data_IF_411825412396
#
_entry.id   IF_411825412396
#
_cell.length_a   1.000
_cell.length_b   1.000
_cell.length_c   1.000
_cell.angle_alpha   90.00
_cell.angle_beta   90.00
_cell.angle_gamma   90.00
#
_symmetry.space_group_name_H-M   'P 1'
#
loop_
_entity.id
_entity.type
_entity.pdbx_description
1 polymer ?
#
# COMPACT_ATOMS: atom_id res chain seq x y z
N UNK A 1 -6.83 -9.90 10.60
CA UNK A 1 -5.01 -10.40 10.07
C UNK A 1 -4.86 -8.45 8.91
N UNK A 2 -3.42 -8.65 8.73
CA UNK A 2 -3.35 -7.90 7.20
C UNK A 2 -3.59 -8.37 6.19
N UNK A 3 -4.58 -7.14 5.75
CA UNK A 3 -5.32 -7.36 3.99
C UNK A 3 -6.37 -8.34 4.23
N UNK A 4 -6.54 -9.12 5.78
CA UNK A 4 -7.62 -10.33 5.27
C UNK A 4 -8.51 -10.01 6.22
N UNK A 5 -10.19 -10.99 6.19
CA UNK A 5 -11.07 -10.95 7.41
C UNK A 5 -11.92 -12.01 6.35
N UNK A 6 -12.95 -12.65 7.39
CA UNK A 6 -14.18 -13.58 7.20
C UNK A 6 -14.47 -13.47 5.63
N UNK A 7 -14.68 -11.83 5.04
CA UNK A 7 -14.95 -11.49 4.17
C UNK A 7 -14.51 -11.89 2.93
N UNK A 8 -13.46 -11.52 3.02
CA UNK A 8 -12.17 -11.92 2.09
C UNK A 8 -11.85 -13.44 1.80
N UNK A 9 -12.21 -14.34 2.84
CA UNK A 9 -11.53 -15.54 3.02
C UNK A 9 -13.08 -15.95 2.74
N UNK A 10 -13.89 -16.84 3.83
CA UNK A 10 -14.52 -18.07 3.92
C UNK A 10 -16.58 -17.48 3.48
N UNK A 11 -16.59 -16.19 3.45
CA UNK A 11 -17.71 -15.53 3.79
C UNK A 11 -17.64 -14.62 2.36
N UNK A 12 -16.80 -14.98 1.55
CA UNK A 12 -16.64 -14.24 -0.11
C UNK A 12 -17.38 -14.16 -0.63
N UNK A 13 -18.22 -12.85 -1.01
CA UNK A 13 -19.00 -12.74 -2.06
C UNK A 13 -20.66 -12.77 -1.75
N UNK A 14 -20.57 -13.19 -0.19
CA UNK A 14 -21.92 -13.79 0.55
C UNK A 14 -22.71 -12.81 0.97
N UNK A 15 -21.50 -11.77 1.72
CA UNK A 15 -22.47 -10.28 2.36
C UNK A 15 -22.04 -8.89 1.75
N UNK A 16 -22.86 -8.00 1.95
CA UNK A 16 -22.65 -6.79 1.76
C UNK A 16 -22.77 -5.93 3.38
N UNK A 17 -21.45 -5.14 3.42
CA UNK A 17 -21.06 -4.31 4.75
C UNK A 17 -21.99 -3.33 4.37
N UNK A 18 -23.02 -2.64 4.73
CA UNK A 18 -23.85 -2.01 4.70
C UNK A 18 -23.50 -0.89 5.93
N UNK A 19 -22.83 -0.79 7.41
CA UNK A 19 -21.88 -0.40 8.22
C UNK A 19 -21.37 -0.52 8.87
N UNK A 20 -20.83 -0.29 9.72
CA UNK A 20 -19.75 -0.33 10.91
C UNK A 20 -20.31 0.35 12.38
N UNK A 21 -20.10 -0.46 13.51
CA UNK A 21 -20.13 0.24 14.75
C UNK A 21 -18.94 0.40 14.97
N UNK A 22 -18.65 1.43 16.32
CA UNK A 22 -17.42 1.56 17.15
C UNK A 22 -17.26 1.95 18.09
N UNK A 23 -16.90 1.07 18.83
CA UNK A 23 -17.02 1.54 20.62
C UNK A 23 -15.80 2.71 20.61
N UNK A 24 -15.67 3.41 20.98
CA UNK A 24 -14.76 4.62 21.73
C UNK A 24 -14.35 5.10 22.74
N UNK A 25 -13.18 5.34 23.22
CA UNK A 25 -13.22 6.04 24.84
C UNK A 25 -13.73 7.19 24.37
N UNK A 26 -13.82 7.39 25.79
CA UNK A 26 -14.00 8.78 26.28
C UNK A 26 -13.13 10.08 26.41
N UNK A 27 -12.07 8.92 26.90
CA UNK A 27 -10.79 9.93 27.47
C UNK A 27 -10.21 9.24 26.02
N UNK A 28 -9.64 10.43 25.43
CA UNK A 28 -8.39 9.65 24.05
C UNK A 28 -7.47 9.46 24.45
N UNK A 29 -6.78 8.10 23.94
CA UNK A 29 -5.21 7.97 24.07
C UNK A 29 -4.75 7.62 22.39
N UNK A 30 -4.14 9.07 22.18
CA UNK A 30 -3.63 9.30 20.44
C UNK A 30 -2.33 8.12 20.41
N UNK A 31 -2.51 7.16 19.57
CA UNK A 31 -1.14 6.58 19.16
C UNK A 31 -0.58 7.03 17.63
N UNK A 32 0.54 7.73 18.43
CA UNK A 32 1.66 8.70 17.12
C UNK A 32 2.76 7.52 17.17
N UNK A 33 2.69 6.27 17.12
CA UNK A 33 4.28 5.63 17.13
C UNK A 33 4.76 5.44 15.36
N UNK A 34 3.60 5.43 14.71
CA UNK A 34 3.95 5.58 13.03
C UNK A 34 4.79 6.84 12.70
N UNK A 35 5.93 6.47 12.45
CA UNK A 35 6.98 7.10 11.76
C UNK A 35 6.71 8.73 11.48
N UNK A 36 5.97 8.84 10.61
CA UNK A 36 5.89 10.72 9.84
C UNK A 36 4.78 11.18 11.30
N UNK A 37 4.05 10.28 11.95
CA UNK A 37 2.95 11.18 13.07
C UNK A 37 4.24 10.99 14.27
N UNK A 38 5.47 10.18 14.84
CA UNK A 38 6.19 9.99 15.60
C UNK A 38 6.91 11.79 15.47
N UNK A 39 7.49 11.90 14.52
CA UNK A 39 8.43 12.99 13.88
C UNK A 39 7.69 13.73 14.55
N UNK A 40 6.42 13.83 13.89
CA UNK A 40 6.01 15.56 13.45
C UNK A 40 5.80 15.62 15.64
N UNK A 41 5.11 15.22 16.06
CA UNK A 41 4.46 15.21 17.44
C UNK A 41 5.72 14.78 18.65
N UNK A 42 7.04 14.57 17.81
CA UNK A 42 8.04 14.30 19.13
C UNK A 42 8.43 15.04 20.05
N UNK A 43 7.62 16.67 20.19
CA UNK A 43 8.45 17.92 20.93
C UNK A 43 6.68 18.11 21.59
N UNK A 44 6.03 17.23 21.40
CA UNK A 44 4.65 17.33 22.28
C UNK A 44 4.56 16.50 23.41
N UNK A 45 4.54 16.06 24.62
CA UNK A 45 3.47 16.06 25.52
C UNK A 45 2.55 14.54 25.05
N UNK A 46 2.82 13.59 25.43
CA UNK A 46 1.42 12.56 25.17
C UNK A 46 0.32 13.19 25.13
N UNK A 47 0.23 13.97 26.55
CA UNK A 47 -1.50 14.57 27.14
C UNK A 47 -2.13 15.59 26.07
N UNK A 48 -0.60 16.53 25.27
CA UNK A 48 -0.91 17.55 24.82
C UNK A 48 -1.59 16.86 22.96
N UNK A 49 -1.39 16.09 22.71
CA UNK A 49 -1.87 15.32 21.38
C UNK A 49 -2.91 14.95 21.37
N UNK A 50 -3.77 16.02 20.70
CA UNK A 50 -5.39 15.56 20.13
C UNK A 50 -5.60 14.67 19.17
N UNK A 51 -6.68 14.35 19.39
CA UNK A 51 -7.08 13.33 17.83
C UNK A 51 -7.25 13.96 17.19
N UNK A 52 -7.84 15.71 16.99
CA UNK A 52 -7.70 16.32 15.62
C UNK A 52 -6.85 16.78 15.04
N UNK A 53 -6.07 17.00 15.99
CA UNK A 53 -4.61 17.43 15.65
C UNK A 53 -3.97 16.05 14.31
N UNK A 54 -4.45 14.93 15.08
CA UNK A 54 -3.55 13.62 14.45
C UNK A 54 -4.05 13.19 13.42
N UNK A 55 -5.75 13.69 13.10
CA UNK A 55 -6.43 13.75 12.13
C UNK A 55 -5.93 14.37 11.14
N UNK A 56 -5.53 16.01 11.21
CA UNK A 56 -4.83 16.92 10.18
C UNK A 56 -3.93 16.44 9.70
N UNK A 57 -2.76 16.15 10.84
CA UNK A 57 -1.70 15.37 10.45
C UNK A 57 -1.72 14.23 9.42
N UNK A 58 -2.26 13.22 9.78
CA UNK A 58 -2.16 11.86 8.77
C UNK A 58 -3.04 12.23 7.24
N UNK A 59 -4.07 13.65 7.50
CA UNK A 59 -4.62 13.87 6.10
C UNK A 59 -3.33 14.41 5.25
N UNK A 60 -2.78 15.49 5.37
CA UNK A 60 -1.37 16.35 4.87
C UNK A 60 -0.50 15.12 4.74
N UNK A 61 -0.15 14.13 5.35
CA UNK A 61 0.59 12.87 5.02
C UNK A 61 0.40 12.51 3.92
N UNK A 62 -1.24 11.81 3.54
CA UNK A 62 -1.92 11.22 3.00
C UNK A 62 -2.01 12.07 1.07
N UNK A 63 -2.23 13.00 1.75
CA UNK A 63 -1.84 14.50 0.42
C UNK A 63 -0.77 14.72 -0.01
N UNK A 64 0.37 14.63 0.71
CA UNK A 64 1.15 14.64 0.23
C UNK A 64 1.97 13.80 -0.54
N UNK A 65 1.76 12.37 -0.21
CA UNK A 65 2.28 10.80 -0.94
C UNK A 65 1.06 10.27 -1.53
N UNK A 66 0.13 10.40 -1.95
CA UNK A 66 -1.30 10.26 -2.49
C UNK A 66 -1.49 11.01 -3.41
N UNK A 67 -2.05 10.56 -4.91
CA UNK A 67 -2.79 11.33 -5.52
C UNK A 67 -4.08 11.15 -5.39
N UNK A 68 -4.96 12.47 -5.23
CA UNK A 68 -6.49 12.81 -5.15
C UNK A 68 -6.87 11.60 -6.48
N UNK A 69 -8.04 10.67 -6.01
CA UNK A 69 -8.78 9.99 -6.91
C UNK A 69 -9.37 10.84 -7.93
N UNK A 70 -9.93 12.00 -7.03
CA UNK A 70 -10.99 13.30 -8.11
C UNK A 70 -10.24 13.57 -9.31
N UNK A 71 -9.05 14.06 -9.24
CA UNK A 71 -7.84 14.54 -9.74
C UNK A 71 -7.47 13.43 -10.91
N UNK A 72 -6.59 12.60 -10.17
CA UNK A 72 -6.36 11.49 -10.72
C UNK A 72 -6.59 10.04 -10.44
N UNK A 73 -7.56 10.10 -11.41
CA UNK A 73 -8.03 8.55 -10.83
C UNK A 73 -7.57 7.27 -10.67
N UNK A 74 -7.74 6.92 -9.55
CA UNK A 74 -6.56 5.48 -8.77
C UNK A 74 -7.47 4.86 -8.14
N UNK A 75 -6.91 3.27 -7.54
CA UNK A 75 -7.98 2.82 -6.62
C UNK A 75 -6.80 2.51 -5.11
N UNK A 76 -6.19 3.72 -5.08
CA UNK A 76 -5.15 4.02 -3.87
C UNK A 76 -4.22 2.61 -4.15
N UNK A 77 -2.93 1.79 -3.17
CA UNK A 77 -2.22 0.78 -3.32
C UNK A 77 -2.92 -0.13 -4.20
N UNK A 78 -2.45 -0.97 -5.54
CA UNK A 78 -3.05 -1.48 -6.58
C UNK A 78 -2.01 -3.06 -6.02
N UNK A 79 -0.89 -2.96 -5.52
CA UNK A 79 -0.44 -4.50 -5.18
C UNK A 79 0.00 -4.65 -3.41
N UNK A 80 -0.25 -6.02 -3.12
CA UNK A 80 0.14 -6.24 -1.68
C UNK A 80 1.22 -6.36 -1.56
N UNK A 81 2.23 -5.80 -0.10
CA UNK A 81 3.09 -5.71 0.34
C UNK A 81 3.57 -7.34 0.30
N UNK A 82 4.37 -8.31 -0.22
CA UNK A 82 4.94 -9.49 -0.67
C UNK A 82 5.25 -9.95 0.99
N UNK A 83 4.65 -10.87 1.53
CA UNK A 83 5.70 -11.64 2.52
C UNK A 83 6.44 -12.74 2.12
N UNK A 84 7.74 -13.31 2.12
CA UNK A 84 8.77 -14.11 1.57
C UNK A 84 9.49 -14.42 3.37
N UNK A 85 9.60 -15.98 2.87
CA UNK A 85 10.40 -16.70 4.03
C UNK A 85 11.88 -15.70 4.63
N UNK A 86 12.45 -15.77 5.30
CA UNK A 86 13.33 -15.18 6.20
C UNK A 86 14.45 -14.90 4.95
N UNK A 87 14.63 -16.90 4.98
CA UNK A 87 15.87 -16.67 4.00
C UNK A 87 16.08 -15.79 2.53
N UNK A 88 14.27 -16.27 2.25
CA UNK A 88 14.66 -15.48 0.85
C UNK A 88 15.22 -13.69 0.72
N UNK A 89 14.58 -13.34 2.17
CA UNK A 89 14.38 -11.75 2.31
C UNK A 89 16.22 -11.53 2.82
N UNK A 90 16.68 -12.68 3.08
CA UNK A 90 18.02 -12.16 3.67
C UNK A 90 19.06 -12.89 2.17
N UNK A 91 18.54 -13.51 1.41
CA UNK A 91 19.37 -13.53 0.15
C UNK A 91 19.31 -11.94 -0.84
N UNK A 92 17.80 -11.93 -0.82
CA UNK A 92 17.89 -10.45 -1.36
C UNK A 92 18.53 -9.46 -0.75
N UNK A 93 18.32 -9.44 0.07
CA UNK A 93 19.03 -8.00 1.07
C UNK A 93 20.75 -8.41 0.54
N UNK A 94 21.04 -9.63 0.23
CA UNK A 94 22.83 -9.71 0.33
C UNK A 94 22.74 -8.87 -1.23
N UNK A 95 21.83 -9.15 -2.11
CA UNK A 95 21.89 -8.47 -3.57
C UNK A 95 21.15 -7.09 -4.07
N UNK A 96 20.57 -6.94 -2.97
CA UNK A 96 19.82 -5.59 -2.77
C UNK A 96 19.54 -4.73 -1.29
N UNK A 97 21.05 -4.11 -0.97
CA UNK A 97 21.40 -3.89 0.79
C UNK A 97 20.20 -2.79 0.90
N UNK A 98 19.67 -2.32 -0.43
CA UNK A 98 18.37 -1.22 0.03
C UNK A 98 17.27 -1.76 0.15
N UNK A 99 16.94 -2.94 0.01
CA UNK A 99 15.62 -3.65 0.20
C UNK A 99 14.59 -3.12 1.03
N UNK A 100 13.42 -2.67 1.26
CA UNK A 100 13.06 -2.39 2.70
C UNK A 100 12.16 -3.65 3.19
N UNK A 101 12.11 -4.48 3.90
CA UNK A 101 11.19 -5.26 4.60
C UNK A 101 11.11 -5.00 5.98
N UNK A 102 9.74 -5.40 6.59
CA UNK A 102 9.79 -6.00 7.49
C UNK A 102 9.31 -6.95 8.32
N UNK A 103 9.96 -7.20 9.57
CA UNK A 103 9.59 -8.90 10.36
C UNK A 103 8.03 -8.75 10.58
N UNK A 104 7.57 -9.95 10.64
CA UNK A 104 6.12 -10.83 10.32
C UNK A 104 6.51 -12.00 11.01
N UNK A 105 5.92 -12.60 12.18
CA UNK A 105 5.49 -13.70 12.33
C UNK A 105 6.00 -14.78 11.38
N UNK A 106 5.22 -14.52 10.40
CA UNK A 106 4.96 -15.35 9.42
C UNK A 106 6.16 -15.42 8.18
N UNK A 107 6.84 -14.82 8.15
CA UNK A 107 8.42 -14.27 7.62
C UNK A 107 8.59 -12.71 7.60
N UNK A 108 9.26 -12.29 5.88
CA UNK A 108 9.41 -11.02 6.46
C UNK A 108 8.56 -10.06 4.52
N UNK A 109 7.76 -9.40 5.18
CA UNK A 109 7.02 -8.47 4.49
C UNK A 109 7.50 -7.55 3.55
N UNK A 110 7.91 -7.44 2.56
CA UNK A 110 9.10 -6.31 1.55
C UNK A 110 7.57 -5.25 1.28
N UNK A 111 8.74 -4.27 0.81
CA UNK A 111 7.87 -3.10 0.58
C UNK A 111 7.69 -3.37 -1.03
N UNK A 112 6.02 -3.77 -1.64
CA UNK A 112 6.26 -3.63 -2.81
C UNK A 112 7.06 -2.69 -3.64
N UNK A 113 5.85 -1.11 -2.87
CA UNK A 113 6.37 -0.15 -3.84
C UNK A 113 7.67 0.18 -3.79
N UNK A 114 8.52 -0.41 -3.34
CA UNK A 114 10.22 -0.57 -3.08
C UNK A 114 10.63 -1.40 -4.63
N UNK A 115 10.20 -2.50 -4.43
CA UNK A 115 10.09 -3.56 -5.95
C UNK A 115 9.80 -3.35 -6.47
N UNK A 116 8.72 -2.53 -7.17
CA UNK A 116 7.74 -1.43 -8.63
C UNK A 116 8.79 -0.90 -8.76
N UNK A 117 9.16 0.24 -8.26
CA UNK A 117 10.31 1.38 -7.55
C UNK A 117 11.82 0.94 -8.72
N UNK A 118 12.33 -0.34 -8.13
CA UNK A 118 13.56 -0.91 -8.61
C UNK A 118 13.32 -1.45 -9.47
N UNK A 119 11.85 -2.03 -10.38
CA UNK A 119 11.96 -2.40 -11.74
C UNK A 119 11.63 -1.98 -12.63
N UNK A 120 11.96 -0.39 -12.10
CA UNK A 120 11.75 0.68 -13.21
C UNK A 120 10.38 1.23 -13.27
N UNK A 121 9.37 0.98 -12.80
CA UNK A 121 8.46 0.97 -12.91
C UNK A 121 7.44 2.40 -12.35
N UNK A 122 7.93 3.34 -11.49
CA UNK A 122 7.59 4.52 -10.59
C UNK A 122 7.72 5.52 -11.51
N UNK A 123 6.74 5.94 -11.79
CA UNK A 123 6.29 7.13 -13.27
C UNK A 123 6.35 6.72 -14.15
N UNK A 124 6.46 5.36 -14.82
CA UNK A 124 6.61 4.77 -15.63
C UNK A 124 4.94 4.60 -16.52
N UNK A 125 4.40 4.49 -17.66
CA UNK A 125 3.73 4.54 -18.25
C UNK A 125 2.88 3.51 -19.75
N UNK A 126 2.12 2.79 -19.61
CA UNK A 126 1.93 1.96 -20.45
C UNK A 126 0.58 2.42 -21.10
N UNK A 127 0.47 2.72 -22.78
CA UNK A 127 -0.77 3.67 -22.76
C UNK A 127 -1.50 4.59 -21.91
N UNK A 128 -2.63 4.60 -21.75
CA UNK A 128 -3.69 5.19 -21.04
C UNK A 128 -3.15 4.97 -19.39
N UNK A 129 -2.87 4.17 -18.75
CA UNK A 129 -2.48 3.97 -17.54
C UNK A 129 -1.06 3.90 -17.44
N UNK A 130 -0.34 4.11 -15.73
CA UNK A 130 1.07 3.93 -15.13
C UNK A 130 1.21 3.51 -14.04
N UNK A 131 2.21 3.59 -13.37
CA UNK A 131 2.41 3.44 -11.97
C UNK A 131 3.05 5.29 -11.55
N UNK A 132 1.89 5.80 -10.04
CA UNK A 132 2.34 6.92 -9.91
C UNK A 132 3.89 7.18 -9.60
N UNK A 133 4.73 8.61 -10.26
CA UNK A 133 5.66 8.54 -9.74
C UNK A 133 5.77 9.05 -8.79
N UNK A 134 5.32 9.40 -7.39
CA UNK A 134 5.44 9.63 -6.40
C UNK A 134 5.65 8.69 -5.36
N UNK A 135 4.68 7.56 -5.98
CA UNK A 135 3.53 6.58 -5.15
C UNK A 135 3.87 5.35 -6.20
N UNK A 136 5.34 4.44 -6.55
CA UNK A 136 4.79 3.42 -7.02
C UNK A 136 4.19 1.98 -7.13
N UNK A 137 3.63 2.42 -5.71
CA UNK A 137 2.39 1.29 -5.42
C UNK A 137 1.15 1.36 -5.98
N UNK A 138 0.87 3.04 -6.53
CA UNK A 138 -0.60 3.25 -7.19
C UNK A 138 -0.49 3.22 -8.64
N UNK A 139 -1.19 2.88 -9.08
CA UNK A 139 -1.71 2.35 -10.69
C UNK A 139 -2.68 3.43 -10.61
N UNK A 140 -2.49 4.24 -11.87
CA UNK A 140 -3.16 5.31 -12.12
C UNK A 140 -3.79 5.32 -13.47
N UNK A 141 -5.24 5.95 -13.74
CA UNK A 141 -5.86 6.25 -15.29
C UNK A 141 -5.49 7.26 -15.47
N UNK A 142 -4.67 7.86 -16.65
CA UNK A 142 -4.47 9.00 -16.95
C UNK A 142 -5.47 9.52 -18.01
N UNK A 143 -6.80 9.00 -18.28
CA UNK A 143 -8.03 8.73 -18.84
C UNK A 143 -8.18 8.32 -20.17
N UNK A 144 -9.65 7.43 -20.23
CA UNK A 144 -10.28 6.64 -21.42
C UNK A 144 -9.15 5.11 -21.46
N UNK A 145 -9.04 5.00 -19.90
CA UNK A 145 -8.34 3.36 -19.64
C UNK A 145 -9.67 2.33 -19.64
N UNK A 146 -9.09 1.37 -19.83
CA UNK A 146 -10.42 0.24 -19.92
C UNK A 146 -9.33 -0.91 -18.99
N UNK A 147 -10.59 -1.96 -18.40
CA UNK A 147 -9.84 -2.94 -17.25
C UNK A 147 -9.07 -3.84 -18.12
N UNK A 148 -8.58 -3.84 -19.58
CA UNK A 148 -7.64 -4.42 -20.20
C UNK A 148 -6.92 -3.86 -20.31
N UNK A 149 -6.49 -2.16 -20.26
CA UNK A 149 -5.23 -1.60 -20.19
C UNK A 149 -4.62 -1.72 -18.66
N UNK A 150 -5.57 -1.67 -17.83
CA UNK A 150 -5.16 -2.28 -16.04
C UNK A 150 -4.37 -3.55 -16.13
N UNK A 151 -5.01 -4.24 -16.57
CA UNK A 151 -5.05 -5.82 -16.29
C UNK A 151 -3.54 -5.67 -16.93
N UNK A 152 -3.11 -5.59 -18.33
CA UNK A 152 -1.93 -5.01 -19.00
C UNK A 152 -0.59 -4.80 -18.06
N UNK A 153 -1.14 -3.23 -17.73
CA UNK A 153 -0.32 -3.28 -17.08
C UNK A 153 0.77 -3.62 -15.61
N UNK A 154 -0.64 -3.79 -15.04
CA UNK A 154 -0.62 -5.09 -13.71
C UNK A 154 0.43 -6.67 -13.92
N UNK A 155 0.07 -7.01 -15.08
CA UNK A 155 0.43 -8.11 -15.65
C UNK A 155 2.02 -7.92 -16.31
N UNK A 156 2.27 -6.32 -16.70
CA UNK A 156 3.81 -6.01 -16.99
C UNK A 156 4.38 -5.59 -15.69
N UNK A 157 4.25 -4.92 -15.01
CA UNK A 157 4.74 -5.09 -13.79
C UNK A 157 5.06 -6.39 -12.75
N UNK A 158 4.24 -6.87 -12.62
CA UNK A 158 4.40 -8.57 -12.26
C UNK A 158 5.56 -8.97 -12.40
N UNK A 159 5.66 -9.00 -14.12
CA UNK A 159 6.58 -9.95 -14.54
C UNK A 159 7.58 -9.33 -14.18
N UNK A 160 7.94 -8.24 -14.26
CA UNK A 160 9.68 -7.50 -14.14
C UNK A 160 10.21 -7.68 -12.63
N UNK A 161 9.03 -7.81 -12.09
CA UNK A 161 8.96 -7.50 -10.43
C UNK A 161 9.58 -9.34 -10.12
N UNK A 162 9.19 -10.17 -10.43
CA UNK A 162 9.69 -11.39 -10.63
C UNK A 162 10.73 -11.96 -11.52
N UNK A 163 11.10 -11.13 -12.58
CA UNK A 163 12.37 -11.69 -13.14
C UNK A 163 13.33 -11.19 -12.24
N UNK A 164 13.28 -10.11 -12.07
CA UNK A 164 14.45 -9.60 -11.09
C UNK A 164 14.45 -9.71 -9.83
N UNK A 165 13.60 -10.04 -9.07
CA UNK A 165 13.50 -10.45 -7.73
C UNK A 165 13.21 -11.96 -7.51
N UNK A 166 12.30 -12.62 -8.45
CA UNK A 166 11.63 -13.70 -8.03
C UNK A 166 10.66 -13.91 -6.71
N UNK A 167 10.42 -12.64 -6.35
CA UNK A 167 8.92 -12.13 -5.78
C UNK A 167 7.57 -12.33 -6.67
N UNK A 168 6.78 -12.56 -6.11
CA UNK A 168 5.33 -12.76 -6.99
C UNK A 168 4.56 -11.57 -6.09
N UNK A 169 4.15 -10.55 -6.41
CA UNK A 169 3.03 -9.62 -6.22
C UNK A 169 1.16 -10.05 -6.86
N UNK A 170 0.52 -9.63 -5.72
CA UNK A 170 -0.56 -10.01 -5.81
C UNK A 170 -1.67 -8.60 -5.47
N UNK A 171 -2.43 -8.80 -7.06
CA UNK A 171 -3.18 -7.47 -6.72
C UNK A 171 -4.30 -7.42 -5.53
N UNK A 172 -4.59 -6.36 -4.86
CA UNK A 172 -5.49 -5.70 -3.58
C UNK A 172 -6.68 -5.57 -4.07
N UNK A 173 -7.31 -5.08 -5.48
CA UNK A 173 -8.46 -4.49 -6.12
C UNK A 173 -8.90 -5.57 -6.57
N UNK A 174 -10.01 -5.48 -6.41
CA UNK A 174 -11.29 -6.88 -6.93
C UNK A 174 -11.38 -6.66 -7.98
N UNK A 175 -11.13 -7.75 -9.22
CA UNK A 175 -12.23 -7.07 -10.68
C UNK A 175 -13.96 -7.80 -10.78
N UNK A 176 -14.36 -7.27 -11.14
CA UNK A 176 -15.74 -7.23 -11.01
C UNK A 176 -15.93 -7.21 -12.35
N UNK A 177 -17.36 -8.54 -12.31
CA UNK A 177 -17.48 -9.02 -14.18
C UNK A 177 -17.98 -7.75 -14.83
#
# INVERSE_FOLDING_TARGET
AYRDSRFKSRDRGRYVITGIELRLNKVPACNVSYGPLKEHFAHLPADEVSPAAVRERVIAVRQSKLPDPAVLANAGSFFKNPVVSVEKAAELKKTFPGLVGYEQPEGTKLAAGWLIEQAGWKGRRLGPVGMHSEQALVLVNHGGATSVDVLALASAVRRDVWERFGVSLEQEPILLP
#
